data_IF_386384289096
#
_entry.id   IF_386384289096
#
_cell.length_a   1.000
_cell.length_b   1.000
_cell.length_c   1.000
_cell.angle_alpha   90.00
_cell.angle_beta   90.00
_cell.angle_gamma   90.00
#
_symmetry.space_group_name_H-M   'P 1'
#
loop_
_entity.id
_entity.type
_entity.pdbx_description
1 polymer ?
#
# COMPACT_ATOMS: atom_id res chain seq x y z
N UNK A 1 7.54 10.55 10.16
CA UNK A 1 5.58 9.81 10.26
C UNK A 1 5.78 8.38 10.26
N UNK A 2 5.48 7.91 11.31
CA UNK A 2 4.97 6.36 11.11
C UNK A 2 4.31 5.75 9.95
N UNK A 3 5.10 4.59 9.09
CA UNK A 3 4.98 4.09 8.21
C UNK A 3 3.12 3.23 8.47
N UNK A 4 2.63 3.29 9.33
CA UNK A 4 1.48 2.80 9.28
C UNK A 4 0.24 4.07 9.55
N UNK A 5 0.91 5.18 9.80
CA UNK A 5 0.62 6.51 10.06
C UNK A 5 -0.14 7.12 8.43
N UNK A 6 0.83 6.26 7.55
CA UNK A 6 0.37 7.02 6.33
C UNK A 6 -0.99 6.22 5.37
N UNK A 7 -1.36 7.10 4.73
CA UNK A 7 -2.04 7.20 3.83
C UNK A 7 -1.52 6.23 2.78
N UNK A 8 -2.20 5.05 2.02
CA UNK A 8 -1.57 5.13 0.87
C UNK A 8 -1.47 5.98 -0.33
N UNK A 9 -1.97 6.90 -0.77
CA UNK A 9 -1.66 7.61 -1.46
C UNK A 9 -0.55 8.55 -1.04
N UNK A 10 0.13 8.72 0.26
CA UNK A 10 1.22 9.31 0.38
C UNK A 10 2.88 7.88 0.20
N UNK A 11 2.31 7.39 -0.51
CA UNK A 11 3.69 5.96 -0.18
C UNK A 11 3.43 5.58 -1.85
N UNK A 12 2.08 5.43 -2.47
CA UNK A 12 2.24 5.10 -3.67
C UNK A 12 2.89 5.81 -5.00
N UNK A 13 3.37 5.68 -5.48
CA UNK A 13 3.95 6.64 -6.39
C UNK A 13 5.07 7.50 -6.04
N UNK A 14 5.45 7.14 -4.92
CA UNK A 14 6.38 8.15 -4.44
C UNK A 14 7.87 7.88 -4.24
N UNK A 15 8.46 8.66 -4.14
CA UNK A 15 10.19 8.22 -3.33
C UNK A 15 10.31 8.57 -2.16
N UNK A 16 10.55 7.95 -1.38
CA UNK A 16 10.29 7.40 0.08
C UNK A 16 11.44 7.43 0.74
N UNK A 17 12.49 8.14 1.65
CA UNK A 17 13.28 7.66 2.85
C UNK A 17 12.70 6.95 3.79
N UNK A 18 12.89 5.77 4.29
CA UNK A 18 12.63 4.70 5.36
C UNK A 18 14.21 4.29 6.50
N UNK A 19 13.71 5.05 7.31
CA UNK A 19 14.35 4.38 8.32
C UNK A 19 14.76 3.56 9.10
N UNK A 20 14.99 3.00 8.15
CA UNK A 20 15.21 0.92 8.08
C UNK A 20 17.05 0.60 8.53
N UNK A 21 17.76 0.92 9.59
CA UNK A 21 19.21 0.86 9.54
C UNK A 21 19.30 -0.64 9.83
N UNK A 22 18.87 -1.80 10.07
CA UNK A 22 18.66 -3.02 9.78
C UNK A 22 18.45 -3.82 8.77
N UNK A 23 17.73 -3.18 7.78
CA UNK A 23 17.37 -3.43 6.15
C UNK A 23 18.25 -2.94 5.93
N UNK A 24 19.29 -1.62 5.68
CA UNK A 24 20.28 -1.32 4.78
C UNK A 24 21.25 -1.97 5.38
N UNK A 25 21.62 -2.59 6.20
CA UNK A 25 23.06 -3.13 6.32
C UNK A 25 22.93 -4.50 6.17
N UNK A 26 21.66 -5.32 5.97
CA UNK A 26 21.64 -6.47 5.61
C UNK A 26 21.47 -6.58 3.53
N UNK A 27 21.92 -5.11 3.16
CA UNK A 27 21.85 -5.02 1.83
C UNK A 27 22.96 -5.00 1.07
N UNK A 28 24.43 -5.42 1.94
CA UNK A 28 25.24 -5.10 1.50
C UNK A 28 25.80 -6.47 0.45
N UNK A 29 25.32 -7.05 -0.20
CA UNK A 29 25.44 -7.78 -1.28
C UNK A 29 24.60 -7.38 -2.54
N UNK A 30 23.90 -5.98 -2.75
CA UNK A 30 23.28 -5.46 -3.69
C UNK A 30 23.52 -4.52 -3.73
N UNK A 31 23.61 -3.24 -2.48
CA UNK A 31 23.92 -1.71 -2.95
C UNK A 31 25.31 -2.11 -1.79
N UNK A 32 25.94 -0.55 -2.21
CA UNK A 32 26.69 0.12 -1.24
C UNK A 32 25.76 0.52 -0.26
N UNK A 33 27.00 -0.53 0.79
CA UNK A 33 26.71 0.12 2.28
C UNK A 33 27.87 0.77 3.69
N UNK A 34 27.03 1.51 4.07
CA UNK A 34 28.27 2.69 5.11
C UNK A 34 28.10 1.50 6.59
N UNK A 35 28.55 2.15 7.39
CA UNK A 35 28.37 1.81 8.75
C UNK A 35 27.42 2.46 9.27
N UNK A 36 27.58 4.00 9.06
CA UNK A 36 26.45 4.84 9.38
C UNK A 36 25.39 4.77 8.56
N UNK A 37 25.05 3.95 7.66
CA UNK A 37 23.45 3.87 6.74
C UNK A 37 22.87 3.83 7.85
N UNK A 38 21.42 4.32 7.85
CA UNK A 38 20.37 4.84 8.54
C UNK A 38 18.94 4.35 7.96
N UNK A 39 19.08 3.93 6.76
CA UNK A 39 18.10 3.33 5.93
C UNK A 39 17.92 3.23 4.67
N UNK A 40 16.80 3.44 4.06
CA UNK A 40 17.00 3.22 2.44
C UNK A 40 15.96 4.34 1.91
N UNK A 41 16.62 4.51 0.45
CA UNK A 41 15.69 4.89 -0.26
C UNK A 41 14.65 4.46 -1.17
N UNK A 42 13.89 4.26 -0.75
CA UNK A 42 12.41 3.99 -1.62
C UNK A 42 11.53 3.88 -3.41
N UNK A 43 11.45 3.36 -3.47
CA UNK A 43 9.86 3.84 -4.57
C UNK A 43 8.91 2.72 -4.24
N UNK A 44 7.93 3.42 -3.36
CA UNK A 44 6.33 2.91 -2.97
C UNK A 44 5.44 2.38 -4.26
N UNK A 45 5.19 1.39 -4.45
CA UNK A 45 4.07 0.76 -5.27
C UNK A 45 3.00 -0.49 -4.84
N UNK A 46 1.92 -1.24 -5.48
CA UNK A 46 0.87 -1.71 -5.08
C UNK A 46 1.15 -3.27 -6.08
N UNK A 47 1.65 -4.22 -5.54
CA UNK A 47 1.60 -5.30 -5.85
C UNK A 47 0.27 -6.02 -5.47
N UNK A 48 -0.35 -6.32 -6.45
CA UNK A 48 -1.60 -7.11 -6.75
C UNK A 48 -1.86 -8.09 -5.74
N UNK A 49 -0.49 -9.25 -5.31
CA UNK A 49 -0.34 -10.07 -4.38
C UNK A 49 -0.53 -9.97 -2.57
N UNK A 50 1.09 -8.71 -3.36
CA UNK A 50 1.23 -8.31 -1.58
C UNK A 50 1.05 -7.29 -1.13
N UNK A 51 0.42 -6.25 -1.75
CA UNK A 51 -0.40 -5.03 -1.23
C UNK A 51 1.12 -4.33 -1.46
N UNK A 52 0.92 -3.23 -0.55
CA UNK A 52 1.96 -2.12 -0.86
C UNK A 52 3.49 -2.55 -0.80
N UNK A 53 4.20 -2.28 -1.34
CA UNK A 53 5.71 -3.19 -1.48
C UNK A 53 6.80 -1.71 -1.56
N UNK A 54 7.18 -1.59 -1.61
CA UNK A 54 8.90 -0.66 -1.73
C UNK A 54 10.24 -1.66 -2.58
N UNK A 55 10.48 -1.04 -3.58
CA UNK A 55 11.78 -1.08 -4.73
C UNK A 55 12.33 -0.38 -3.64
N UNK A 56 13.42 -1.20 -3.68
CA UNK A 56 14.85 -0.17 -3.08
C UNK A 56 15.90 -0.07 -3.90
N UNK A 57 16.17 1.54 -3.96
CA UNK A 57 16.69 2.41 -5.04
C UNK A 57 18.28 2.16 -4.61
N UNK A 58 18.40 2.21 -3.00
CA UNK A 58 19.55 2.69 -2.50
C UNK A 58 19.77 2.60 -0.83
N UNK A 59 20.93 2.24 -0.30
CA UNK A 59 21.10 3.07 0.91
C UNK A 59 21.15 4.08 1.27
N UNK A 60 21.14 4.55 2.64
CA UNK A 60 20.84 6.37 2.68
C UNK A 60 21.47 6.31 4.16
N UNK A 61 22.29 7.59 4.57
CA UNK A 61 22.41 8.10 5.80
C UNK A 61 21.48 9.62 5.74
N UNK A 62 21.13 9.48 6.87
CA UNK A 62 20.13 10.54 7.02
C UNK A 62 20.87 11.33 8.67
N UNK A 63 21.40 12.59 8.54
CA UNK A 63 21.80 12.98 9.50
C UNK A 63 20.79 14.41 10.44
N UNK A 64 20.33 13.94 11.26
CA UNK A 64 19.71 14.56 12.21
C UNK A 64 19.50 15.47 12.90
N UNK A 65 21.06 16.03 12.41
CA UNK A 65 21.64 16.99 13.64
C UNK A 65 21.71 18.12 12.72
N UNK A 66 22.09 17.81 11.27
CA UNK A 66 22.19 18.63 10.04
C UNK A 66 20.47 18.82 9.04
N UNK A 67 19.67 17.92 9.60
CA UNK A 67 18.58 17.09 8.69
C UNK A 67 18.68 16.94 7.19
N UNK A 68 19.91 16.65 6.74
CA UNK A 68 20.18 16.43 5.45
C UNK A 68 20.20 14.53 5.23
N UNK A 69 20.08 14.38 4.10
CA UNK A 69 19.74 13.14 3.33
C UNK A 69 20.76 12.79 2.40
N UNK A 70 21.76 12.16 2.62
CA UNK A 70 22.77 11.27 1.51
C UNK A 70 22.46 9.96 1.26
N UNK A 71 22.16 10.16 -0.15
CA UNK A 71 22.21 8.42 -0.84
C UNK A 71 23.34 8.34 -1.45
N UNK A 72 23.67 6.64 -0.82
CA UNK A 72 24.32 5.85 -1.45
C UNK A 72 24.54 5.60 -2.78
N UNK A 73 25.58 4.87 -3.29
CA UNK A 73 25.27 4.47 -4.90
C UNK A 73 24.38 2.91 -4.79
N UNK A 74 23.82 3.43 -5.85
CA UNK A 74 22.24 2.23 -6.33
C UNK A 74 22.78 1.44 -6.99
N UNK A 75 22.16 -0.05 -7.28
CA UNK A 75 22.45 -0.58 -8.22
C UNK A 75 21.06 -0.93 -9.37
N UNK A 76 20.82 -0.42 -10.98
CA UNK A 76 19.82 -0.78 -11.55
C UNK A 76 19.63 -2.16 -12.18
N UNK A 77 21.02 -3.14 -12.02
CA UNK A 77 20.91 -4.27 -12.23
C UNK A 77 19.94 -5.58 -11.27
N UNK A 78 20.04 -4.98 -10.06
CA UNK A 78 19.37 -6.02 -8.99
C UNK A 78 18.42 -5.30 -8.58
N UNK A 79 17.24 -5.82 -8.35
CA UNK A 79 16.06 -5.79 -7.27
C UNK A 79 16.14 -6.23 -6.39
N UNK A 80 15.69 -5.17 -5.58
CA UNK A 80 15.49 -5.91 -3.59
C UNK A 80 14.31 -5.06 -3.27
N UNK A 81 13.37 -5.40 -2.75
CA UNK A 81 11.95 -5.43 -2.10
C UNK A 81 11.52 -5.97 -0.94
N UNK A 82 10.71 -4.93 -0.34
CA UNK A 82 9.85 -4.95 1.22
C UNK A 82 8.98 -4.54 0.94
N UNK A 83 8.19 -5.39 2.21
CA UNK A 83 6.74 -4.89 1.62
C UNK A 83 6.14 -4.37 3.23
N UNK A 84 5.45 -3.41 2.71
CA UNK A 84 4.74 -2.51 3.80
C UNK A 84 4.78 -2.76 5.32
N UNK A 85 3.90 -4.46 5.03
CA UNK A 85 3.84 -4.96 6.56
C UNK A 85 5.19 -5.44 7.30
N UNK A 86 6.33 -5.20 6.65
CA UNK A 86 7.81 -5.53 7.31
C UNK A 86 8.06 -4.33 8.02
N UNK A 87 7.64 -2.81 7.32
CA UNK A 87 8.10 -1.76 8.82
C UNK A 87 7.24 -0.92 8.91
N UNK A 88 5.82 -1.11 9.56
CA UNK A 88 5.20 -0.22 9.89
C UNK A 88 5.48 0.23 10.61
N UNK A 89 5.95 0.21 11.73
CA UNK A 89 7.16 0.91 12.97
C UNK A 89 8.06 2.09 12.46
N UNK A 90 8.79 1.57 10.96
CA UNK A 90 9.64 2.22 10.80
C UNK A 90 9.40 3.61 10.43
N UNK A 91 10.14 4.81 10.84
CA UNK A 91 9.89 5.96 10.02
C UNK A 91 10.04 6.39 8.43
N UNK A 92 9.12 7.01 8.16
CA UNK A 92 9.75 7.78 6.83
C UNK A 92 8.85 8.84 6.78
N UNK A 93 9.60 9.51 5.10
CA UNK A 93 9.37 10.90 4.53
C UNK A 93 9.48 10.47 3.46
N UNK A 94 8.27 11.09 2.87
CA UNK A 94 8.14 10.89 1.51
C UNK A 94 9.32 12.37 1.31
N UNK A 95 10.09 11.89 -0.20
CA UNK A 95 10.99 13.14 -0.79
C UNK A 95 10.11 13.83 -1.93
N UNK A 96 10.51 15.21 -1.88
CA UNK A 96 9.94 15.83 -3.08
C UNK A 96 10.56 14.67 -4.71
N UNK A 97 10.29 14.92 -5.53
CA UNK A 97 10.66 14.34 -7.20
C UNK A 97 11.48 14.84 -7.76
N UNK A 98 11.90 16.22 -7.35
CA UNK A 98 13.38 17.10 -7.71
C UNK A 98 14.07 17.31 -6.87
N UNK A 99 14.07 16.43 -6.06
CA UNK A 99 15.47 16.11 -5.01
C UNK A 99 16.47 15.27 -6.13
N UNK A 100 17.94 15.95 -6.10
CA UNK A 100 19.05 15.76 -6.64
C UNK A 100 19.36 14.16 -6.22
N UNK A 101 19.56 13.77 -7.65
CA UNK A 101 19.92 12.19 -7.90
C UNK A 101 18.85 11.46 -7.96
N UNK A 102 17.39 11.56 -7.51
CA UNK A 102 16.25 10.91 -7.79
C UNK A 102 15.93 10.39 -9.35
N UNK A 103 17.06 11.14 -10.18
CA UNK A 103 16.81 10.88 -12.01
C UNK A 103 17.82 9.92 -11.89
N UNK A 104 19.20 9.45 -11.50
CA UNK A 104 19.74 8.25 -11.34
C UNK A 104 18.96 6.91 -11.47
N UNK A 105 17.61 6.86 -10.70
CA UNK A 105 16.74 5.71 -10.59
C UNK A 105 15.68 5.48 -11.90
N UNK A 106 15.43 6.52 -12.40
CA UNK A 106 14.00 6.77 -13.37
C UNK A 106 14.08 5.50 -14.13
N UNK A 107 15.29 4.45 -14.93
CA UNK A 107 14.63 3.36 -15.55
C UNK A 107 14.50 2.39 -14.30
N UNK A 108 14.77 1.81 -13.18
CA UNK A 108 14.34 1.06 -12.54
C UNK A 108 12.83 1.34 -11.91
N UNK A 109 12.59 2.60 -11.66
CA UNK A 109 11.11 3.32 -11.21
C UNK A 109 10.17 2.98 -12.81
N UNK A 110 10.54 2.62 -13.68
CA UNK A 110 9.93 2.82 -15.36
C UNK A 110 9.70 1.29 -15.13
N UNK A 111 10.55 0.58 -14.71
CA UNK A 111 10.58 -0.85 -14.96
C UNK A 111 9.57 -1.11 -13.65
N UNK A 112 9.24 -0.80 -12.27
CA UNK A 112 9.02 -1.11 -11.77
C UNK A 112 7.12 -0.63 -12.28
N UNK A 113 6.38 0.36 -12.47
CA UNK A 113 5.78 0.99 -12.62
C UNK A 113 4.93 -0.01 -13.95
N UNK A 114 6.06 -0.13 -15.16
CA UNK A 114 5.67 -0.99 -16.13
C UNK A 114 4.88 -2.52 -15.45
N UNK A 115 5.46 -2.79 -14.36
CA UNK A 115 5.68 -4.35 -14.27
C UNK A 115 3.90 -4.29 -13.47
N UNK A 116 4.22 -3.45 -12.36
CA UNK A 116 3.01 -3.36 -11.41
C UNK A 116 2.03 -2.48 -11.81
N UNK A 117 1.81 -2.12 -12.76
CA UNK A 117 0.36 -1.20 -13.62
C UNK A 117 -0.70 -1.87 -13.37
N UNK A 118 -1.37 -1.26 -12.82
CA UNK A 118 -2.93 -2.43 -12.68
C UNK A 118 -3.55 -1.99 -13.80
N UNK A 119 -4.90 -2.99 -14.08
CA UNK A 119 -5.62 -2.21 -14.83
C UNK A 119 -6.72 -1.47 -14.81
N UNK A 120 -7.58 -0.92 -15.81
CA UNK A 120 -7.72 0.76 -15.83
C UNK A 120 -8.99 1.06 -14.97
N UNK A 121 -9.99 -0.38 -14.25
CA UNK A 121 -11.20 -0.47 -13.70
C UNK A 121 -10.44 -0.96 -12.08
N UNK A 122 -9.40 -1.16 -11.72
CA UNK A 122 -8.56 -0.87 -10.41
C UNK A 122 -8.04 0.29 -10.34
N UNK A 123 -7.47 1.09 -11.16
CA UNK A 123 -6.85 2.41 -10.94
C UNK A 123 -8.03 3.30 -10.94
N UNK A 124 -9.30 3.11 -11.70
CA UNK A 124 -10.16 3.88 -11.36
C UNK A 124 -11.24 3.41 -10.00
N UNK A 125 -10.95 2.29 -9.12
CA UNK A 125 -11.05 1.82 -7.62
C UNK A 125 -10.58 2.39 -7.01
N UNK A 126 -8.95 2.49 -7.13
CA UNK A 126 -7.99 3.08 -6.59
C UNK A 126 -8.62 4.98 -6.00
N UNK A 127 -9.01 5.79 -7.17
CA UNK A 127 -9.22 7.02 -7.10
C UNK A 127 -10.36 7.51 -6.12
N UNK A 128 -11.33 6.74 -6.08
CA UNK A 128 -11.82 6.55 -5.08
C UNK A 128 -11.87 6.89 -3.74
N UNK A 129 -11.89 8.52 -3.08
CA UNK A 129 -11.33 8.71 -1.91
C UNK A 129 -12.15 8.11 -0.82
N UNK A 130 -13.42 8.23 -1.17
CA UNK A 130 -15.00 8.32 -0.09
C UNK A 130 -14.60 6.24 0.37
N UNK A 131 -13.66 5.50 -0.49
CA UNK A 131 -12.92 4.27 -0.01
C UNK A 131 -12.13 4.15 0.87
N UNK A 132 -11.38 5.25 1.25
CA UNK A 132 -10.00 4.73 1.92
C UNK A 132 -10.12 4.83 3.59
N UNK A 133 -11.49 5.10 4.19
CA UNK A 133 -11.44 4.68 5.33
C UNK A 133 -11.56 3.14 5.81
N UNK A 134 -12.51 3.04 4.50
CA UNK A 134 -12.80 1.00 4.56
C UNK A 134 -11.45 0.15 4.11
N UNK A 135 -10.43 0.75 3.15
CA UNK A 135 -9.62 -0.26 2.79
C UNK A 135 -8.94 -0.75 3.92
N UNK A 136 -7.84 -1.27 3.60
CA UNK A 136 -6.88 -2.48 4.35
C UNK A 136 -5.65 -1.51 4.27
N UNK A 137 -4.89 -1.44 5.10
CA UNK A 137 -3.73 -0.49 5.29
C UNK A 137 -2.35 -0.96 4.25
N UNK A 138 -2.62 -2.14 4.30
CA UNK A 138 -2.06 -2.70 3.49
C UNK A 138 -1.57 -3.06 1.88
N UNK A 139 -2.82 -3.58 1.91
CA UNK A 139 -3.67 -4.05 0.72
C UNK A 139 -4.87 -2.85 0.32
N UNK A 140 -4.68 -1.77 -0.38
CA UNK A 140 -5.72 -0.69 -0.45
C UNK A 140 -6.45 -1.29 -1.72
N UNK A 141 -6.22 -2.21 -2.49
CA UNK A 141 -7.56 -2.84 -3.28
C UNK A 141 -8.40 -3.85 -2.63
N UNK A 142 -8.12 -3.78 -1.52
CA UNK A 142 -9.29 -4.76 -0.30
C UNK A 142 -9.44 -4.04 0.55
N UNK A 143 -11.31 -3.76 0.88
CA UNK A 143 -11.65 -3.17 2.09
C UNK A 143 -12.77 -3.91 2.94
N UNK A 144 -12.60 -3.42 4.01
CA UNK A 144 -13.67 -4.63 5.21
C UNK A 144 -15.52 -3.92 4.50
N UNK A 145 -15.68 -4.86 4.17
CA UNK A 145 -17.72 -4.87 4.06
C UNK A 145 -18.01 -5.57 5.22
N UNK A 146 -19.54 -4.75 6.06
CA UNK A 146 -20.02 -5.58 7.12
C UNK A 146 -21.21 -6.14 6.02
N UNK A 147 -21.57 -7.34 6.60
CA UNK A 147 -22.56 -8.00 6.42
C UNK A 147 -23.51 -8.34 6.78
N UNK A 148 -24.26 -7.57 7.09
CA UNK A 148 -25.51 -7.07 8.04
C UNK A 148 -27.06 -7.95 7.63
N UNK A 149 -27.30 -8.57 8.48
CA UNK A 149 -28.93 -9.45 8.88
C UNK A 149 -29.12 -8.75 9.94
N UNK A 150 -30.27 -8.16 9.80
CA UNK A 150 -31.12 -7.45 10.59
C UNK A 150 -30.40 -6.61 12.02
N UNK A 151 -30.00 -7.43 13.14
CA UNK A 151 -29.38 -6.11 14.29
C UNK A 151 -27.74 -7.41 14.07
N UNK A 152 -27.63 -8.16 13.42
CA UNK A 152 -26.35 -9.18 13.42
C UNK A 152 -25.50 -8.44 11.79
N UNK A 153 -24.14 -8.12 12.90
CA UNK A 153 -22.72 -7.85 11.76
C UNK A 153 -21.97 -8.44 11.80
N UNK A 154 -21.44 -8.78 10.63
CA UNK A 154 -19.88 -9.86 10.44
C UNK A 154 -19.20 -8.78 9.40
N UNK A 155 -17.65 -8.69 9.37
CA UNK A 155 -16.53 -7.88 8.83
C UNK A 155 -16.24 -9.01 7.76
N UNK A 156 -15.71 -8.59 6.98
CA UNK A 156 -15.28 -9.13 5.55
C UNK A 156 -14.71 -8.65 4.82
N UNK A 157 -13.67 -9.58 4.19
CA UNK A 157 -12.93 -8.54 3.14
C UNK A 157 -13.26 -9.01 2.05
N UNK A 158 -13.11 -7.83 0.92
CA UNK A 158 -13.61 -7.78 -0.32
C UNK A 158 -12.57 -7.34 -1.13
N UNK A 159 -12.27 -7.87 -2.49
CA UNK A 159 -11.32 -7.14 -3.34
C UNK A 159 -12.21 -6.43 -4.10
N UNK A 160 -12.01 -5.26 -4.32
CA UNK A 160 -12.42 -4.34 -5.21
C UNK A 160 -12.36 -4.39 -7.04
N UNK A 161 -13.49 -4.66 -7.64
CA UNK A 161 -13.39 -4.78 -8.75
C UNK A 161 -13.96 -3.63 -9.43
N UNK A 162 -15.29 -3.24 -9.11
CA UNK A 162 -15.54 -1.91 -10.29
C UNK A 162 -16.90 -1.35 -9.12
N UNK A 163 -16.73 0.10 -9.43
CA UNK A 163 -18.05 1.43 -9.64
C UNK A 163 -19.08 1.13 -10.19
N UNK A 164 -20.33 0.95 -10.04
CA UNK A 164 -21.57 1.01 -10.55
C UNK A 164 -22.10 2.29 -10.04
N UNK A 165 -23.82 2.87 -10.53
CA UNK A 165 -23.83 4.46 -10.50
C UNK A 165 -24.56 4.00 -9.03
N UNK A 166 -24.86 2.87 -8.15
CA UNK A 166 -25.25 3.02 -6.80
C UNK A 166 -25.08 2.38 -5.96
N UNK A 167 -23.95 1.00 -6.59
CA UNK A 167 -23.33 0.22 -5.49
C UNK A 167 -21.72 0.04 -5.85
N UNK A 168 -20.99 -1.07 -4.91
CA UNK A 168 -19.77 -1.43 -5.70
C UNK A 168 -19.60 -2.56 -5.33
N UNK A 169 -19.02 -3.48 -6.57
CA UNK A 169 -18.82 -4.66 -6.65
C UNK A 169 -17.40 -5.15 -6.35
N UNK A 170 -17.35 -6.23 -5.66
CA UNK A 170 -15.92 -6.61 -5.07
C UNK A 170 -16.12 -8.64 -5.12
N UNK A 171 -15.20 -8.90 -4.76
CA UNK A 171 -14.58 -10.34 -4.42
C UNK A 171 -14.50 -10.35 -2.89
N UNK A 172 -15.47 -11.68 -2.46
CA UNK A 172 -15.15 -12.12 -1.14
C UNK A 172 -13.86 -13.22 -1.03
N UNK A 173 -12.75 -12.50 0.23
CA UNK A 173 -11.75 -12.98 0.19
C UNK A 173 -11.45 -14.17 1.23
N UNK A 174 -12.36 -14.57 2.20
CA UNK A 174 -12.77 -15.69 3.31
C UNK A 174 -14.10 -15.70 3.18
N UNK A 175 -14.43 -17.02 3.58
CA UNK A 175 -15.48 -17.80 4.03
C UNK A 175 -16.23 -16.77 5.07
N UNK A 176 -17.66 -16.49 5.12
CA UNK A 176 -18.05 -15.67 6.32
C UNK A 176 -18.21 -16.96 7.29
N UNK A 177 -18.57 -16.21 8.55
CA UNK A 177 -18.16 -16.94 9.54
C UNK A 177 -19.66 -17.45 9.92
N UNK A 178 -20.82 -16.45 9.98
CA UNK A 178 -22.05 -16.70 10.06
C UNK A 178 -22.79 -17.42 8.72
N UNK A 179 -23.64 -17.99 8.85
CA UNK A 179 -24.13 -19.12 7.78
C UNK A 179 -24.98 -17.82 6.68
N UNK A 180 -24.54 -17.01 6.10
CA UNK A 180 -25.32 -15.99 5.14
C UNK A 180 -25.32 -16.33 3.85
N UNK A 181 -25.13 -17.86 3.49
CA UNK A 181 -25.34 -17.94 2.03
C UNK A 181 -24.13 -17.58 0.73
N UNK A 182 -23.23 -17.01 1.79
CA UNK A 182 -22.07 -16.56 0.79
C UNK A 182 -21.29 -16.86 1.22
N UNK A 183 -20.12 -17.25 -0.01
CA UNK A 183 -19.13 -18.00 0.22
C UNK A 183 -17.63 -17.32 -0.41
N UNK A 184 -16.45 -17.81 0.10
CA UNK A 184 -15.48 -17.18 -0.24
C UNK A 184 -15.14 -17.39 -2.16
N UNK A 185 -14.83 -16.36 -2.43
CA UNK A 185 -15.21 -16.17 -4.04
C UNK A 185 -16.07 -15.66 -4.98
N UNK A 186 -17.26 -15.49 -3.64
CA UNK A 186 -18.23 -14.95 -4.49
C UNK A 186 -18.05 -13.57 -4.67
N UNK A 187 -19.10 -13.12 -6.16
CA UNK A 187 -18.82 -11.73 -6.23
C UNK A 187 -19.65 -10.87 -5.49
N UNK A 188 -19.98 -9.91 -4.86
CA UNK A 188 -21.05 -8.98 -3.92
C UNK A 188 -20.71 -8.13 -4.09
N UNK A 189 -22.66 -7.13 -4.45
CA UNK A 189 -22.64 -5.98 -4.14
C UNK A 189 -23.07 -5.60 -2.89
N UNK A 190 -22.21 -3.91 -2.61
CA UNK A 190 -21.86 -3.49 -1.34
C UNK A 190 -22.62 -1.92 -1.63
N UNK A 191 -22.91 -1.22 -0.42
CA UNK A 191 -23.11 0.26 -0.32
C UNK A 191 -21.65 0.74 0.73
N UNK A 192 -21.55 2.20 0.13
CA UNK A 192 -21.33 2.98 1.33
C UNK A 192 -22.38 4.07 2.04
N UNK A 193 -22.12 3.92 3.34
CA UNK A 193 -23.44 4.26 4.29
C UNK A 193 -22.30 5.74 5.06
N UNK A 194 -22.07 6.51 5.14
CA UNK A 194 -22.32 7.14 6.11
C UNK A 194 -22.80 7.48 7.65
N UNK A 195 -21.93 6.95 8.52
CA UNK A 195 -22.33 6.99 10.27
C UNK A 195 -22.11 8.33 10.83
N UNK A 196 -22.32 8.19 12.44
CA UNK A 196 -21.53 9.20 13.16
C UNK A 196 -20.19 9.11 12.97
N UNK A 197 -19.23 7.79 12.97
CA UNK A 197 -17.85 6.98 12.98
C UNK A 197 -17.67 7.46 11.54
N UNK A 198 -18.15 7.88 10.58
CA UNK A 198 -17.34 7.64 9.51
C UNK A 198 -18.47 7.08 7.95
N UNK A 199 -17.77 6.87 7.28
CA UNK A 199 -17.74 6.00 5.75
C UNK A 199 -17.46 4.51 6.44
N UNK A 200 -18.59 3.65 5.92
CA UNK A 200 -18.32 2.17 6.21
C UNK A 200 -18.81 1.17 4.24
N UNK A 201 -18.33 0.60 3.99
CA UNK A 201 -19.06 -0.20 3.32
C UNK A 201 -20.16 -1.33 3.99
N UNK A 202 -21.47 -1.40 3.28
CA UNK A 202 -22.06 -2.31 4.24
C UNK A 202 -23.09 -3.02 2.78
N UNK A 203 -23.31 -4.28 2.81
CA UNK A 203 -24.10 -5.47 2.49
C UNK A 203 -25.21 -5.96 3.26
N UNK A 204 -26.46 -5.84 2.73
CA UNK A 204 -27.54 -6.23 3.67
C UNK A 204 -27.91 -7.03 2.97
N UNK A 205 -28.06 -8.60 3.78
CA UNK A 205 -28.99 -10.06 3.54
C UNK A 205 -30.00 -9.98 3.63
N UNK A 206 -30.63 -10.36 2.88
CA UNK A 206 -31.99 -11.13 2.65
C UNK A 206 -32.10 -12.00 4.58
N UNK A 207 -33.37 -11.82 4.75
CA UNK A 207 -33.69 -12.58 5.90
C UNK A 207 -34.04 -13.78 5.89
#
# INVERSE_FOLDING_TARGET
>A
MLLKEMNFRDIVDKYLYIGAAGVAQNLGSIFEVTEDATGVLCYGYIDAQAGISFEILCCAVYDAAKKTLKLLHGNDEQSAKIRLAELLEAQAAVLPSEMPRLSEFQNKVATVQKTYKADEATEAMRKLTSLDPARLATHPDIVTVYLVRGDDAEAAHVLLKEVREVNIIGTLLSEPEKASGLHKGDEISFFLVRNEKGIMCMKVLEK
#
